data_IF_760064654640
#
_entry.id   IF_760064654640
#
_cell.length_a   1.000
_cell.length_b   1.000
_cell.length_c   1.000
_cell.angle_alpha   90.00
_cell.angle_beta   90.00
_cell.angle_gamma   90.00
#
_symmetry.space_group_name_H-M   'P 1'
#
loop_
_entity.id
_entity.type
_entity.pdbx_description
1 polymer ?
#
# COMPACT_ATOMS: atom_id res chain seq x y z
N UNK A 1 6.85 1.13 -12.01
CA UNK A 1 6.24 2.54 -10.57
C UNK A 1 7.62 3.09 -10.70
N UNK A 2 7.60 4.55 -10.22
CA UNK A 2 8.54 5.53 -10.11
C UNK A 2 9.09 6.28 -8.41
N UNK A 3 9.79 6.78 -8.13
CA UNK A 3 9.93 7.45 -7.33
C UNK A 3 8.64 8.40 -7.01
N UNK A 4 8.69 9.49 -8.13
CA UNK A 4 7.57 10.18 -8.60
C UNK A 4 6.50 10.02 -8.10
N UNK A 5 6.40 8.55 -8.93
CA UNK A 5 4.84 8.28 -8.36
C UNK A 5 3.97 7.94 -7.42
N UNK A 6 4.94 7.39 -6.38
CA UNK A 6 4.75 7.04 -4.94
C UNK A 6 4.54 8.50 -4.23
N UNK A 7 5.35 9.81 -3.83
CA UNK A 7 4.96 11.09 -4.07
C UNK A 7 3.97 11.38 -4.02
N UNK A 8 3.21 11.24 -5.65
CA UNK A 8 2.20 11.85 -6.14
C UNK A 8 0.71 10.73 -5.40
N UNK A 9 0.91 9.92 -4.79
CA UNK A 9 -0.13 9.12 -4.42
C UNK A 9 -1.08 9.76 -3.62
N UNK A 10 -2.50 9.62 -3.72
CA UNK A 10 -3.32 10.01 -2.32
C UNK A 10 -3.23 9.84 -0.60
N UNK A 11 -3.69 10.07 0.02
CA UNK A 11 -3.75 9.96 1.12
C UNK A 11 -3.43 8.62 1.62
N UNK A 12 -4.37 7.77 1.07
CA UNK A 12 -4.47 5.93 0.80
C UNK A 12 -4.66 5.59 -0.18
N UNK A 13 -4.37 4.62 -0.89
CA UNK A 13 -4.16 3.78 -2.04
C UNK A 13 -5.46 2.21 -1.52
N UNK A 14 -5.45 1.75 -2.96
CA UNK A 14 -6.07 0.66 -2.63
C UNK A 14 -4.91 -0.65 -2.85
N UNK A 15 -5.39 -1.57 -1.68
CA UNK A 15 -4.62 -2.85 -1.99
C UNK A 15 -3.67 -3.64 -3.27
N UNK A 16 -4.29 -3.11 -4.17
CA UNK A 16 -3.12 -3.79 -5.62
C UNK A 16 -2.37 -2.63 -6.06
N UNK A 17 -2.80 -1.55 -5.61
CA UNK A 17 -2.33 0.01 -5.81
C UNK A 17 -0.07 -0.11 -4.83
N UNK A 18 -0.98 -0.20 -3.78
CA UNK A 18 0.42 -0.85 -2.50
C UNK A 18 0.64 -2.42 -2.88
N UNK A 19 0.19 -3.19 -3.33
CA UNK A 19 1.22 -4.75 -4.02
C UNK A 19 2.25 -4.30 -4.65
N UNK A 20 1.90 -3.66 -6.10
CA UNK A 20 2.65 -3.10 -6.89
C UNK A 20 3.54 -2.01 -6.94
N UNK A 21 3.45 -1.56 -5.26
CA UNK A 21 4.71 -0.93 -4.64
C UNK A 21 5.30 -1.86 -3.88
N UNK A 22 5.20 -2.97 -3.56
CA UNK A 22 6.06 -3.83 -2.77
C UNK A 22 6.35 -5.20 -3.28
N UNK A 23 5.97 -5.23 -4.99
CA UNK A 23 6.24 -5.92 -5.60
C UNK A 23 5.79 -7.45 -5.30
N UNK A 24 4.61 -6.91 -4.88
CA UNK A 24 3.75 -8.23 -4.85
C UNK A 24 2.14 -8.42 -5.34
N UNK A 25 2.02 -10.13 -6.11
CA UNK A 25 1.29 -10.00 -7.01
C UNK A 25 -0.17 -9.85 -5.97
N UNK A 26 -0.92 -9.49 -6.63
CA UNK A 26 -2.63 -9.02 -6.67
C UNK A 26 -2.98 -10.28 -5.17
N UNK A 27 -2.74 -11.81 -5.86
CA UNK A 27 -3.44 -12.73 -5.15
C UNK A 27 -2.58 -12.53 -3.34
N UNK A 28 -1.62 -12.94 -4.07
CA UNK A 28 -0.39 -12.24 -2.28
C UNK A 28 -0.88 -11.07 -1.16
N UNK A 29 -1.24 -10.20 -2.06
CA UNK A 29 -1.57 -9.00 -1.47
C UNK A 29 -3.18 -9.15 -0.46
N UNK A 30 -3.99 -9.59 -1.39
CA UNK A 30 -5.44 -9.52 -0.47
C UNK A 30 -5.15 -10.77 0.58
N UNK A 31 -4.39 -11.69 0.10
CA UNK A 31 -3.94 -12.99 1.56
C UNK A 31 -3.37 -12.56 2.69
N UNK A 32 -2.64 -11.30 2.59
CA UNK A 32 -2.05 -11.00 3.82
C UNK A 32 -2.44 -9.84 4.03
N UNK A 33 -3.14 -8.81 3.55
CA UNK A 33 -5.03 -8.30 4.02
C UNK A 33 -5.81 -9.20 4.84
N UNK A 34 -5.87 -10.01 4.46
CA UNK A 34 -7.23 -10.74 4.64
C UNK A 34 -6.55 -11.03 6.41
N UNK A 35 -5.29 -11.82 6.55
CA UNK A 35 -4.95 -11.84 7.77
C UNK A 35 -4.61 -11.25 8.78
N UNK A 36 -4.12 -10.04 8.08
CA UNK A 36 -3.72 -8.80 9.23
C UNK A 36 -2.47 -9.10 9.26
N UNK A 37 -1.60 -9.38 8.55
CA UNK A 37 -0.34 -9.71 7.64
C UNK A 37 0.55 -8.59 6.98
N UNK A 38 -0.10 -7.35 6.33
CA UNK A 38 0.29 -6.45 5.62
C UNK A 38 1.32 -5.23 6.21
N UNK A 39 2.39 -5.47 5.75
CA UNK A 39 3.61 -4.84 6.63
C UNK A 39 3.71 -3.28 6.75
N UNK A 40 2.21 -3.06 6.62
CA UNK A 40 1.40 -1.64 6.18
C UNK A 40 0.13 -1.14 7.23
N UNK A 41 0.20 -0.33 7.25
CA UNK A 41 -1.50 -0.03 8.07
C UNK A 41 -2.61 0.10 7.12
N UNK A 42 -3.34 -1.08 7.03
CA UNK A 42 -4.49 -1.40 5.75
C UNK A 42 -5.46 -1.19 6.92
N UNK A 43 -6.34 -0.39 6.17
CA UNK A 43 -8.03 -0.04 7.09
C UNK A 43 -9.14 -0.32 6.20
N UNK A 44 -9.63 -1.82 7.09
CA UNK A 44 -10.84 -2.51 6.03
C UNK A 44 -11.64 -1.65 6.07
N UNK A 45 -12.53 -1.08 4.89
CA UNK A 45 -13.53 -0.03 4.76
C UNK A 45 -14.81 -0.82 4.18
N UNK A 46 -15.39 -1.83 5.26
CA UNK A 46 -16.60 -2.84 4.38
C UNK A 46 -16.07 -3.66 3.70
N UNK A 47 -16.23 -3.74 2.41
CA UNK A 47 -15.46 -4.82 1.52
C UNK A 47 -14.47 -4.57 0.55
N UNK A 48 -14.13 -3.04 0.78
CA UNK A 48 -12.64 -2.27 0.59
C UNK A 48 -11.56 -2.46 1.42
N UNK A 49 -10.37 -2.29 0.97
CA UNK A 49 -9.41 -2.50 1.85
C UNK A 49 -8.66 -0.67 0.80
N UNK A 50 -7.96 -0.27 2.38
CA UNK A 50 -7.48 0.88 1.93
C UNK A 50 -6.22 1.18 2.42
N UNK A 51 -5.09 1.17 1.87
CA UNK A 51 -3.41 1.55 2.82
C UNK A 51 -2.86 2.92 2.44
N UNK A 52 -2.36 3.33 4.17
CA UNK A 52 -2.12 4.30 4.88
C UNK A 52 -0.77 4.56 3.44
N UNK A 53 -0.82 5.42 2.61
CA UNK A 53 0.10 5.97 1.83
C UNK A 53 1.58 6.70 2.70
N UNK A 54 1.41 7.26 3.59
CA UNK A 54 1.88 7.58 4.51
C UNK A 54 3.30 6.49 5.12
N UNK A 55 2.71 5.29 5.64
CA UNK A 55 3.36 4.29 5.94
C UNK A 55 3.99 3.34 4.94
N UNK A 56 3.57 3.28 3.29
CA UNK A 56 3.91 2.86 2.88
C UNK A 56 5.22 3.90 2.24
N UNK A 57 4.71 4.78 2.38
CA UNK A 57 6.13 5.67 1.54
C UNK A 57 6.86 5.39 2.63
N UNK A 58 7.14 5.60 4.19
CA UNK A 58 8.17 5.01 4.89
C UNK A 58 8.90 3.87 4.75
N UNK A 59 8.00 2.72 4.41
CA UNK A 59 8.61 1.36 4.33
C UNK A 59 9.46 1.39 3.13
N UNK A 60 9.02 2.01 2.34
CA UNK A 60 10.02 2.15 0.94
C UNK A 60 11.02 2.51 0.95
N UNK A 61 10.93 3.33 2.12
CA UNK A 61 12.00 4.84 2.33
C UNK A 61 12.06 6.11 1.11
N UNK A 62 10.76 6.27 0.63
CA UNK A 62 10.76 7.19 0.44
C UNK A 62 9.96 8.69 0.73
N UNK A 63 10.79 9.67 0.99
CA UNK A 63 10.69 10.91 2.12
C UNK A 63 10.52 11.71 0.73
N UNK A 64 9.54 12.82 1.24
CA UNK A 64 9.29 14.18 0.62
C UNK A 64 10.50 15.18 0.76
N UNK A 65 10.65 15.67 -0.27
CA UNK A 65 12.05 16.80 -0.34
C UNK A 65 11.46 17.71 0.61
#
# INVERSE_FOLDING_TARGET
MTRSDLLALPPAVDLVTAGRALGLGRSKVYQLAQRGEMPVRTLRLGSAYRVVTAELLELLGVQPE
#
